data_IF_594243825155
#
_entry.id   IF_594243825155
#
_cell.length_a   1.000
_cell.length_b   1.000
_cell.length_c   1.000
_cell.angle_alpha   90.00
_cell.angle_beta   90.00
_cell.angle_gamma   90.00
#
_symmetry.space_group_name_H-M   'P 1'
#
loop_
_entity.id
_entity.type
_entity.pdbx_description
1 polymer ?
#
# COMPACT_ATOMS: atom_id res chain seq x y z
N UNK A 1 12.42 4.14 -31.04
CA UNK A 1 13.78 4.98 -30.09
C UNK A 1 14.48 4.09 -29.00
N UNK A 2 14.91 3.75 -29.33
CA UNK A 2 16.13 3.26 -28.38
C UNK A 2 16.16 3.52 -26.76
N UNK A 3 15.32 3.09 -25.82
CA UNK A 3 15.90 3.35 -24.52
C UNK A 3 16.70 3.24 -24.14
N UNK A 4 18.15 4.28 -24.29
CA UNK A 4 19.02 4.38 -23.75
C UNK A 4 19.10 3.93 -22.00
N UNK A 5 19.86 2.69 -21.78
CA UNK A 5 20.15 2.37 -20.34
C UNK A 5 21.00 3.17 -19.87
N UNK A 6 20.66 3.89 -18.53
CA UNK A 6 21.53 4.69 -17.98
C UNK A 6 22.41 3.77 -17.37
N UNK A 7 23.98 4.54 -17.62
CA UNK A 7 25.03 3.92 -16.85
C UNK A 7 24.76 3.01 -15.76
N UNK A 8 24.87 2.01 -15.71
CA UNK A 8 25.14 1.33 -14.14
C UNK A 8 26.44 2.48 -13.42
N UNK A 9 25.18 2.18 -12.16
CA UNK A 9 26.26 3.00 -11.11
C UNK A 9 27.54 2.70 -10.64
N UNK A 10 28.50 3.25 -10.55
CA UNK A 10 29.48 2.65 -9.61
C UNK A 10 29.26 2.03 -8.27
N UNK A 11 30.04 0.65 -8.34
CA UNK A 11 29.53 0.37 -6.62
C UNK A 11 30.04 1.36 -5.99
N UNK A 12 28.95 1.65 -4.65
CA UNK A 12 29.08 2.45 -3.72
C UNK A 12 30.01 1.72 -2.33
N UNK A 13 30.79 2.54 -2.36
CA UNK A 13 31.44 1.48 -1.03
C UNK A 13 32.31 2.89 -0.05
N UNK A 14 30.87 3.58 0.32
CA UNK A 14 31.14 4.35 1.63
C UNK A 14 29.93 5.25 1.93
N UNK A 15 29.84 5.45 2.97
CA UNK A 15 28.68 6.25 3.42
C UNK A 15 27.86 7.43 2.65
N UNK A 16 29.52 8.25 2.67
CA UNK A 16 29.36 9.38 1.85
C UNK A 16 29.08 9.32 0.22
N UNK A 17 29.38 8.06 -0.18
CA UNK A 17 29.23 7.17 -1.85
C UNK A 17 27.32 7.42 -1.75
N UNK A 18 26.98 6.56 -1.26
CA UNK A 18 25.49 6.36 -0.96
C UNK A 18 24.57 8.08 -0.68
N UNK A 19 25.04 8.32 0.31
CA UNK A 19 24.38 9.88 0.72
C UNK A 19 24.54 10.51 -0.39
N UNK A 20 25.93 11.00 -1.36
CA UNK A 20 25.77 11.47 -2.77
C UNK A 20 25.16 11.10 -3.71
N UNK A 21 25.01 9.59 -3.61
CA UNK A 21 24.13 8.72 -4.70
C UNK A 21 22.38 9.09 -4.90
N UNK A 22 22.19 9.04 -3.17
CA UNK A 22 20.54 9.04 -3.39
C UNK A 22 19.99 10.69 -3.00
N UNK A 23 21.05 11.45 -2.47
CA UNK A 23 20.23 12.66 -3.12
C UNK A 23 20.46 13.61 -4.04
N UNK A 24 21.76 13.31 -5.17
CA UNK A 24 21.80 14.08 -6.39
C UNK A 24 21.04 13.54 -7.50
N UNK A 25 21.00 12.04 -7.45
CA UNK A 25 20.74 10.82 -8.57
C UNK A 25 19.24 10.58 -8.30
N UNK A 26 18.95 9.90 -6.96
CA UNK A 26 17.38 8.97 -6.94
C UNK A 26 16.56 9.64 -6.35
N UNK A 27 16.78 10.70 -5.66
CA UNK A 27 15.98 11.50 -4.74
C UNK A 27 16.00 13.47 -5.03
N UNK A 28 16.32 13.70 -5.89
CA UNK A 28 16.57 15.03 -6.45
C UNK A 28 15.73 15.98 -6.10
N UNK A 29 14.52 15.72 -6.22
CA UNK A 29 12.92 16.21 -5.66
C UNK A 29 12.56 15.85 -4.63
N UNK A 30 12.66 14.85 -4.05
CA UNK A 30 12.29 14.61 -2.71
C UNK A 30 13.71 15.72 -1.87
N UNK A 31 15.02 16.03 -2.25
CA UNK A 31 16.58 16.49 -1.55
C UNK A 31 15.23 18.22 -1.48
N UNK A 32 15.46 18.55 -2.80
CA UNK A 32 15.23 19.78 -3.18
C UNK A 32 13.70 20.35 -2.08
N UNK A 33 12.47 18.80 -2.43
CA UNK A 33 11.45 19.64 -1.42
C UNK A 33 11.46 19.34 0.11
N UNK A 34 12.51 18.79 0.38
CA UNK A 34 12.52 18.89 2.17
C UNK A 34 13.61 19.72 2.57
N UNK A 35 14.73 20.62 1.58
CA UNK A 35 15.28 21.67 2.02
C UNK A 35 14.08 22.58 1.66
N UNK A 36 13.68 22.51 0.77
CA UNK A 36 12.37 23.60 0.44
C UNK A 36 11.35 24.00 1.83
N UNK A 37 11.11 23.30 2.64
CA UNK A 37 10.09 22.49 3.54
C UNK A 37 10.75 22.64 4.30
N UNK A 38 12.01 22.85 5.04
CA UNK A 38 13.22 23.55 6.25
C UNK A 38 12.80 24.88 6.13
N UNK A 39 13.32 25.30 4.84
CA UNK A 39 12.60 27.12 4.55
C UNK A 39 11.80 27.98 5.39
N UNK A 40 10.80 26.64 4.87
CA UNK A 40 9.55 26.98 5.13
C UNK A 40 9.19 27.01 6.55
N UNK A 41 9.90 25.88 7.21
CA UNK A 41 9.57 25.48 8.76
C UNK A 41 10.49 26.72 10.02
N UNK A 42 11.64 26.99 9.52
CA UNK A 42 12.47 27.74 10.00
C UNK A 42 11.83 29.44 9.70
N UNK A 43 11.69 29.88 8.69
CA UNK A 43 10.95 30.91 9.07
C UNK A 43 9.52 30.63 9.35
N UNK A 44 8.96 31.52 10.49
CA UNK A 44 7.94 31.80 10.80
C UNK A 44 7.02 32.62 10.78
N UNK A 45 7.54 32.97 9.23
CA UNK A 45 6.60 34.07 8.07
C UNK A 45 5.87 33.15 7.04
N UNK A 46 6.25 32.04 6.79
CA UNK A 46 5.82 31.35 5.30
C UNK A 46 4.50 31.40 5.46
N UNK A 47 3.88 32.08 4.20
CA UNK A 47 2.38 32.91 3.95
C UNK A 47 1.69 31.33 3.79
N UNK A 48 0.29 31.29 4.57
CA UNK A 48 -0.53 30.36 4.07
C UNK A 48 -0.52 30.31 3.11
N UNK A 49 -0.57 31.66 1.82
CA UNK A 49 -0.49 31.33 0.49
C UNK A 49 0.36 30.87 -0.05
N UNK A 50 1.67 31.01 0.33
CA UNK A 50 2.48 29.89 -0.38
C UNK A 50 2.63 28.62 0.02
N UNK A 51 1.88 28.15 0.84
CA UNK A 51 1.84 26.61 1.00
C UNK A 51 0.67 25.93 0.49
N UNK A 52 -0.36 27.36 0.23
CA UNK A 52 -1.64 26.63 -0.59
C UNK A 52 -1.48 26.51 -2.29
N UNK A 53 -0.26 27.33 -2.74
CA UNK A 53 0.12 27.71 -4.27
C UNK A 53 0.58 26.26 -4.31
N UNK A 54 1.26 25.74 -3.19
CA UNK A 54 2.29 24.64 -3.64
C UNK A 54 1.43 23.49 -3.88
N UNK A 55 0.49 23.24 -2.28
CA UNK A 55 -0.59 22.27 -2.73
C UNK A 55 -1.07 22.46 -4.27
N UNK A 56 -1.76 23.35 -4.16
CA UNK A 56 -2.81 23.68 -5.00
C UNK A 56 -2.23 23.50 -6.62
N UNK A 57 -1.31 23.58 -7.19
CA UNK A 57 -0.16 23.26 -8.07
C UNK A 57 -0.24 22.20 -8.70
N UNK A 58 -0.40 21.11 -7.65
CA UNK A 58 -0.12 19.81 -8.12
C UNK A 58 -1.80 19.16 -7.60
N UNK A 59 -2.10 18.70 -8.77
CA UNK A 59 -3.85 18.09 -8.24
C UNK A 59 -3.59 16.63 -7.22
N UNK A 60 -2.50 15.98 -7.11
CA UNK A 60 -1.95 14.75 -6.55
C UNK A 60 -2.02 15.19 -5.05
N UNK A 61 -1.32 15.91 -4.86
CA UNK A 61 -1.00 16.51 -3.52
C UNK A 61 -2.15 17.03 -3.21
N UNK A 62 -2.58 17.90 -3.71
CA UNK A 62 -3.98 18.35 -3.09
C UNK A 62 -5.67 17.40 -3.04
N UNK A 63 -5.34 16.82 -3.66
CA UNK A 63 -6.43 14.85 -3.03
C UNK A 63 -5.71 14.55 -1.90
N UNK A 64 -4.29 14.32 -1.71
CA UNK A 64 -4.05 13.39 -0.57
C UNK A 64 -4.16 14.47 0.77
N UNK A 65 -3.90 16.01 0.34
CA UNK A 65 -3.92 16.30 1.76
C UNK A 65 -5.53 16.54 2.29
N UNK A 66 -6.57 16.81 1.12
CA UNK A 66 -7.76 16.91 1.03
C UNK A 66 -7.94 15.22 2.00
N UNK A 67 -7.90 14.03 1.59
CA UNK A 67 -8.36 13.01 2.19
C UNK A 67 -7.44 12.72 3.44
N UNK A 68 -6.53 13.16 3.61
CA UNK A 68 -5.57 12.89 4.94
C UNK A 68 -6.76 13.99 5.76
N UNK A 69 -6.84 15.34 5.19
CA UNK A 69 -7.45 16.50 6.43
C UNK A 69 -9.02 15.83 6.98
N UNK A 70 -9.55 14.65 6.37
CA UNK A 70 -10.85 14.16 6.19
C UNK A 70 -10.90 12.92 7.22
N UNK A 71 -9.73 12.19 7.32
CA UNK A 71 -9.23 11.34 8.80
C UNK A 71 -9.61 11.76 9.93
N UNK A 72 -9.83 10.64 10.70
CA UNK A 72 -10.12 11.04 12.04
C UNK A 72 -9.27 11.73 12.98
N UNK A 73 -8.23 11.06 12.59
CA UNK A 73 -6.73 11.56 12.86
C UNK A 73 -6.56 12.94 12.75
N UNK A 74 -6.60 12.78 11.83
CA UNK A 74 -6.87 15.36 11.42
C UNK A 74 -8.03 15.87 11.96
N UNK A 75 -8.98 15.31 12.16
CA UNK A 75 -10.32 15.77 11.53
C UNK A 75 -11.35 15.25 13.02
N UNK A 76 -11.04 15.78 13.85
CA UNK A 76 -12.11 15.10 15.01
C UNK A 76 -13.18 15.21 15.04
N UNK A 77 -13.56 16.41 14.75
CA UNK A 77 -14.99 17.40 14.43
C UNK A 77 -16.09 16.96 13.27
N UNK A 78 -15.35 15.64 12.18
CA UNK A 78 -15.87 14.84 11.30
C UNK A 78 -16.67 16.18 10.28
N UNK A 79 -16.30 17.25 10.46
CA UNK A 79 -16.92 18.37 9.51
C UNK A 79 -16.14 18.14 8.07
N UNK A 80 -16.82 17.66 7.06
CA UNK A 80 -16.21 17.53 5.56
C UNK A 80 -15.30 18.76 5.11
N UNK A 81 -14.34 18.04 4.76
CA UNK A 81 -12.56 19.56 4.26
C UNK A 81 -13.14 19.14 2.71
N UNK A 82 -13.94 20.09 1.83
CA UNK A 82 -13.30 19.70 0.36
C UNK A 82 -12.63 20.90 -0.41
N UNK A 83 -11.55 22.07 0.81
CA UNK A 83 -10.59 23.04 0.21
C UNK A 83 -9.64 22.99 0.89
N UNK A 84 -8.96 23.03 0.40
CA UNK A 84 -6.96 23.68 1.19
C UNK A 84 -7.02 24.45 1.93
N UNK A 85 -7.70 25.95 1.70
CA UNK A 85 -8.34 26.90 2.58
C UNK A 85 -8.93 26.48 3.88
N UNK A 86 -9.97 25.59 3.78
CA UNK A 86 -10.87 25.09 4.92
C UNK A 86 -10.05 23.93 5.61
N UNK A 87 -8.87 23.35 5.23
CA UNK A 87 -8.44 22.46 5.49
C UNK A 87 -7.13 23.08 6.73
N UNK A 88 -6.95 24.18 6.23
CA UNK A 88 -5.87 25.28 7.08
C UNK A 88 -6.45 26.13 8.12
N UNK A 89 -7.81 26.52 7.68
CA UNK A 89 -8.69 27.04 8.92
C UNK A 89 -8.67 25.79 9.65
N UNK A 90 -9.51 24.92 9.17
CA UNK A 90 -10.07 23.61 10.41
C UNK A 90 -8.83 22.88 10.96
N UNK A 91 -7.48 22.91 10.49
CA UNK A 91 -7.03 21.57 10.86
C UNK A 91 -5.36 22.17 11.44
N UNK A 92 -5.39 24.00 10.92
CA UNK A 92 -4.36 24.50 11.29
C UNK A 92 -2.87 24.56 10.22
N UNK A 93 -2.41 25.26 9.76
CA UNK A 93 -1.19 25.41 8.71
C UNK A 93 -0.18 24.25 8.82
N UNK A 94 0.53 23.85 10.52
CA UNK A 94 1.20 23.33 10.43
C UNK A 94 0.89 21.75 9.89
N UNK A 95 -0.22 21.80 10.46
CA UNK A 95 -0.72 20.39 10.14
C UNK A 95 -1.04 19.91 8.83
N UNK A 96 -1.33 20.76 8.37
CA UNK A 96 -1.54 20.93 6.61
C UNK A 96 0.00 20.79 6.17
N UNK A 97 0.72 21.61 6.33
CA UNK A 97 2.26 21.22 5.86
C UNK A 97 2.50 20.01 6.40
N UNK A 98 2.36 19.33 6.81
CA UNK A 98 2.80 17.94 7.21
C UNK A 98 2.27 16.82 6.69
N UNK A 99 1.29 17.14 6.35
CA UNK A 99 0.06 15.81 5.13
C UNK A 99 1.06 16.18 4.21
N UNK A 100 1.18 17.75 3.25
CA UNK A 100 1.93 17.58 2.32
C UNK A 100 3.26 17.52 2.15
N UNK A 101 4.43 17.57 3.12
CA UNK A 101 5.43 16.88 3.38
C UNK A 101 5.30 15.54 2.99
N UNK A 102 4.76 14.64 3.88
CA UNK A 102 4.33 13.02 4.32
C UNK A 102 3.81 12.51 2.50
N UNK A 103 2.89 13.33 1.90
CA UNK A 103 2.47 13.04 0.69
C UNK A 103 3.54 12.81 -0.11
N UNK A 104 4.28 13.95 -0.12
CA UNK A 104 5.47 14.41 -1.21
C UNK A 104 6.80 13.13 -1.29
N UNK A 105 7.01 12.60 0.13
CA UNK A 105 7.88 11.66 0.32
C UNK A 105 7.41 10.53 -0.14
N UNK A 106 6.35 10.34 0.43
CA UNK A 106 5.69 8.47 -0.43
C UNK A 106 5.66 8.82 -1.73
N UNK A 107 5.38 9.67 -2.41
CA UNK A 107 5.02 10.07 -3.94
C UNK A 107 6.35 10.11 -4.33
N UNK A 108 7.53 10.71 -4.20
CA UNK A 108 8.56 10.51 -4.48
C UNK A 108 9.26 9.19 -4.25
N UNK A 109 9.08 8.56 -3.18
CA UNK A 109 10.15 6.80 -2.68
C UNK A 109 8.95 5.74 -3.46
N UNK A 110 7.75 6.22 -4.13
CA UNK A 110 7.33 4.79 -5.19
C UNK A 110 6.93 5.11 -6.57
N UNK A 111 7.84 6.36 -6.94
CA UNK A 111 7.33 7.13 -8.21
C UNK A 111 7.78 6.11 -8.98
N UNK A 112 9.54 5.52 -8.77
CA UNK A 112 10.05 4.76 -9.49
C UNK A 112 10.61 2.83 -9.05
N UNK A 113 10.02 2.65 -7.96
CA UNK A 113 10.01 1.31 -7.77
C UNK A 113 8.41 1.21 -6.46
N UNK A 114 7.94 -0.02 -6.70
CA UNK A 114 7.02 -1.11 -5.82
C UNK A 114 7.38 -1.75 -5.32
N UNK A 115 8.94 -2.27 -5.00
CA UNK A 115 9.40 -3.79 -3.88
C UNK A 115 8.53 -4.08 -2.84
N UNK A 116 8.40 -5.14 -2.57
CA UNK A 116 7.86 -5.40 -1.31
C UNK A 116 8.52 -4.82 -0.18
N UNK A 117 9.90 -4.73 -0.41
CA UNK A 117 10.71 -4.27 1.24
C UNK A 117 10.25 -3.12 1.34
N UNK A 118 10.41 -2.25 0.32
CA UNK A 118 9.82 -0.63 0.27
C UNK A 118 8.87 -0.15 0.75
N UNK A 119 7.56 -1.12 0.21
CA UNK A 119 6.56 -1.00 0.90
C UNK A 119 6.46 -1.86 2.19
N UNK A 120 7.30 -2.13 2.63
CA UNK A 120 6.80 -2.64 4.34
C UNK A 120 8.07 -2.00 4.92
N UNK A 121 8.81 -1.30 4.44
CA UNK A 121 9.47 -0.23 5.19
C UNK A 121 8.77 0.90 5.19
N UNK A 122 7.71 0.99 4.17
CA UNK A 122 7.13 2.70 4.30
C UNK A 122 6.00 2.46 5.26
N UNK A 123 5.15 1.04 5.20
CA UNK A 123 4.34 0.53 6.02
C UNK A 123 4.30 0.77 7.76
N UNK A 124 6.27 0.43 7.80
CA UNK A 124 6.99 0.45 9.34
C UNK A 124 6.67 1.93 9.49
N UNK A 125 7.33 2.85 8.40
CA UNK A 125 7.45 4.61 9.00
C UNK A 125 6.74 4.87 9.09
N UNK A 126 4.94 4.52 8.66
CA UNK A 126 3.58 5.65 8.61
C UNK A 126 3.51 4.56 9.86
N UNK A 127 3.77 3.47 10.11
CA UNK A 127 2.85 3.29 11.48
C UNK A 127 3.79 4.20 12.90
N UNK A 128 5.20 3.85 12.56
CA UNK A 128 5.59 4.56 13.56
C UNK A 128 5.50 6.36 13.92
N UNK A 129 5.18 6.95 12.56
CA UNK A 129 4.54 8.42 12.85
C UNK A 129 3.25 8.58 13.49
N UNK A 130 2.06 7.85 13.03
CA UNK A 130 1.10 7.84 13.77
C UNK A 130 1.05 7.68 15.53
N UNK A 131 2.12 6.73 15.23
CA UNK A 131 2.26 6.15 17.02
C UNK A 131 2.85 7.59 17.88
N UNK A 132 4.16 7.78 17.25
CA UNK A 132 4.62 8.69 17.77
C UNK A 132 3.47 10.37 18.13
N UNK A 133 3.23 10.75 16.81
CA UNK A 133 1.87 11.36 17.26
C UNK A 133 1.00 10.93 17.70
N UNK A 134 0.57 10.23 17.59
CA UNK A 134 -0.91 10.04 18.89
C UNK A 134 -0.52 10.06 20.46
N UNK A 135 0.52 8.92 20.72
CA UNK A 135 1.13 8.93 22.31
C UNK A 135 2.07 10.41 22.74
N UNK A 136 1.83 11.44 21.78
CA UNK A 136 2.59 13.07 21.92
C UNK A 136 1.49 13.13 23.13
N UNK A 137 1.88 13.95 24.31
CA UNK A 137 0.70 14.80 25.10
C UNK A 137 0.66 16.09 24.28
N UNK A 138 -1.10 16.61 24.66
CA UNK A 138 -1.65 17.91 23.89
C UNK A 138 -0.70 18.32 24.25
N UNK A 139 0.67 19.38 23.60
CA UNK A 139 1.19 20.09 24.60
C UNK A 139 1.68 21.66 23.47
N UNK A 140 1.12 21.14 22.04
CA UNK A 140 0.93 22.30 20.97
C UNK A 140 0.74 21.44 19.20
N UNK A 141 0.35 21.81 18.80
CA UNK A 141 0.51 21.29 17.81
C UNK A 141 1.16 21.23 16.40
N UNK A 142 2.56 22.35 16.64
CA UNK A 142 3.77 22.04 15.89
C UNK A 142 4.71 20.90 16.34
N UNK A 143 4.40 20.54 17.73
CA UNK A 143 5.50 19.45 18.38
C UNK A 143 4.70 18.23 18.02
N UNK A 144 3.23 18.27 17.82
CA UNK A 144 2.63 16.86 16.58
C UNK A 144 3.17 16.54 15.89
N UNK A 145 3.49 17.55 15.05
CA UNK A 145 3.35 17.60 13.48
C UNK A 145 4.86 17.33 13.21
N UNK A 146 5.97 17.89 14.35
CA UNK A 146 7.38 17.04 14.17
C UNK A 146 7.24 16.39 14.66
N UNK A 147 6.86 15.59 15.50
CA UNK A 147 7.61 14.14 16.06
C UNK A 147 6.54 13.01 15.13
N UNK A 148 5.85 13.40 14.41
CA UNK A 148 5.26 12.84 13.21
C UNK A 148 6.24 12.91 11.91
N UNK A 149 6.63 14.11 11.50
CA UNK A 149 8.14 14.07 10.50
C UNK A 149 8.87 13.42 11.36
N UNK A 150 9.39 13.19 11.89
CA UNK A 150 10.44 12.63 12.75
C UNK A 150 10.42 10.95 12.92
N UNK A 151 9.73 10.71 12.94
CA UNK A 151 9.62 9.39 12.81
C UNK A 151 9.39 9.09 11.37
N UNK A 152 8.38 9.52 10.47
CA UNK A 152 8.46 9.18 9.18
C UNK A 152 9.99 8.95 8.71
N UNK A 153 10.66 10.16 8.90
CA UNK A 153 12.12 10.27 8.33
C UNK A 153 13.55 9.39 8.63
N UNK A 154 12.69 8.96 10.42
CA UNK A 154 13.97 8.04 11.08
C UNK A 154 14.38 7.05 10.48
N UNK A 155 13.86 6.70 9.35
CA UNK A 155 14.91 5.46 8.56
C UNK A 155 14.52 5.68 6.82
N UNK A 156 14.43 6.91 6.50
CA UNK A 156 14.59 8.09 5.46
C UNK A 156 15.66 7.07 4.63
N UNK A 157 16.95 6.97 4.97
CA UNK A 157 18.17 6.10 4.17
C UNK A 157 17.85 4.84 4.06
N UNK A 158 17.43 3.80 4.34
CA UNK A 158 16.27 2.58 3.89
C UNK A 158 15.73 2.84 3.19
N UNK A 159 14.87 3.92 3.14
CA UNK A 159 13.43 3.49 2.67
C UNK A 159 14.38 4.20 1.22
N UNK A 160 15.40 5.21 1.00
CA UNK A 160 15.85 6.38 -0.48
C UNK A 160 16.46 4.70 -0.36
N UNK A 161 17.12 3.85 -0.25
CA UNK A 161 18.34 2.56 -0.59
C UNK A 161 17.15 1.90 -1.21
N UNK A 162 16.22 1.15 -0.62
CA UNK A 162 15.01 0.44 -1.18
C UNK A 162 14.34 1.14 -2.18
N UNK A 163 14.38 2.23 -2.50
CA UNK A 163 13.18 3.41 -4.08
C UNK A 163 14.36 3.06 -4.97
N UNK A 164 15.60 2.52 -5.04
CA UNK A 164 16.64 2.18 -6.14
C UNK A 164 16.59 0.93 -7.07
N UNK A 165 17.46 1.11 -8.17
CA UNK A 165 17.44 -0.32 -8.57
C UNK A 165 18.95 -0.32 -9.03
N UNK A 166 19.18 -0.70 -7.99
CA UNK A 166 21.03 -1.14 -7.96
C UNK A 166 21.45 -2.07 -8.04
N UNK A 167 22.34 -2.98 -8.55
CA UNK A 167 23.11 -4.12 -8.23
C UNK A 167 23.28 -4.52 -6.57
N UNK A 168 23.61 -3.75 -5.83
CA UNK A 168 23.50 -3.50 -4.53
C UNK A 168 22.55 -3.86 -3.83
N UNK A 169 21.60 -2.94 -4.22
CA UNK A 169 20.37 -3.72 -3.93
C UNK A 169 19.98 -5.08 -3.67
N UNK A 170 19.37 -5.60 -4.69
CA UNK A 170 19.24 -6.77 -5.45
C UNK A 170 20.51 -8.10 -4.32
N UNK A 171 21.91 -7.42 -4.31
CA UNK A 171 22.93 -8.35 -3.92
C UNK A 171 22.34 -8.23 -1.90
N UNK A 172 22.11 -7.26 -1.56
CA UNK A 172 21.70 -7.25 -0.21
C UNK A 172 20.20 -8.00 0.40
N UNK A 173 19.44 -7.70 -0.59
CA UNK A 173 17.94 -8.54 -1.07
C UNK A 173 18.28 -9.62 -0.50
N UNK A 174 18.92 -10.64 -1.41
CA UNK A 174 19.18 -11.97 -1.51
C UNK A 174 20.18 -12.32 -0.14
N UNK A 175 21.04 -11.69 0.56
CA UNK A 175 21.60 -12.13 1.76
C UNK A 175 20.41 -11.83 2.99
N UNK A 176 19.90 -10.65 2.60
CA UNK A 176 18.47 -10.72 3.77
C UNK A 176 17.87 -11.76 4.11
N UNK A 177 17.05 -12.62 2.43
CA UNK A 177 16.74 -13.63 2.08
C UNK A 177 17.44 -14.85 3.12
N UNK A 178 18.92 -14.62 2.90
CA UNK A 178 19.52 -16.13 3.32
C UNK A 178 19.63 -15.65 5.16
N UNK A 179 18.87 -15.05 5.62
CA UNK A 179 18.54 -14.37 7.23
C UNK A 179 20.25 -14.26 7.51
N UNK A 180 20.94 -13.92 6.64
CA UNK A 180 22.20 -12.79 7.14
C UNK A 180 21.85 -12.25 8.14
N UNK A 181 22.46 -11.90 9.50
CA UNK A 181 22.62 -10.41 10.21
C UNK A 181 22.06 -8.91 9.37
N UNK A 182 21.33 -8.66 9.37
CA UNK A 182 21.12 -7.19 9.07
C UNK A 182 22.31 -6.17 8.84
N UNK A 183 23.09 -6.06 9.83
CA UNK A 183 23.95 -4.96 10.31
C UNK A 183 25.38 -5.38 9.58
N UNK A 184 25.50 -6.84 9.35
CA UNK A 184 26.84 -7.78 8.75
C UNK A 184 26.13 -7.69 7.23
N UNK A 185 25.20 -7.93 6.73
CA UNK A 185 24.96 -7.74 5.55
C UNK A 185 24.66 -6.30 4.88
N UNK A 186 24.40 -5.48 5.73
CA UNK A 186 24.74 -3.58 5.14
C UNK A 186 25.99 -3.69 5.15
N UNK A 187 26.68 -3.84 6.33
CA UNK A 187 28.14 -3.59 5.90
C UNK A 187 28.97 -3.95 4.89
N UNK A 188 28.79 -5.30 4.45
CA UNK A 188 29.08 -6.51 3.60
C UNK A 188 29.00 -5.38 2.23
N UNK A 189 27.76 -4.86 2.04
CA UNK A 189 27.19 -4.75 0.57
C UNK A 189 27.23 -2.76 0.79
N UNK A 190 27.29 -2.47 1.49
CA UNK A 190 27.16 -0.61 1.48
C UNK A 190 28.57 -0.10 1.72
N UNK A 191 29.24 -1.24 3.15
CA UNK A 191 30.09 -0.38 3.39
C UNK A 191 29.95 0.49 4.20
N UNK A 192 28.57 0.26 4.85
CA UNK A 192 27.59 1.37 5.44
C UNK A 192 26.31 0.23 6.37
N UNK A 193 25.68 1.40 7.28
CA UNK A 193 24.63 1.14 7.79
C UNK A 193 23.39 1.88 7.26
N UNK A 194 22.24 1.48 7.27
CA UNK A 194 21.18 1.95 6.79
C UNK A 194 21.22 3.53 7.98
N UNK A 195 21.56 3.12 8.86
CA UNK A 195 21.43 4.64 10.40
C UNK A 195 22.47 5.63 9.61
N UNK A 196 23.92 5.03 9.31
CA UNK A 196 24.52 6.09 9.14
C UNK A 196 24.23 6.79 7.73
N UNK A 197 23.83 6.08 6.78
CA UNK A 197 23.21 6.49 5.60
C UNK A 197 22.04 7.66 5.61
N UNK A 198 21.46 7.20 6.76
CA UNK A 198 19.90 8.05 7.07
C UNK A 198 20.71 9.52 7.76
N UNK A 199 21.62 9.31 8.60
CA UNK A 199 22.28 10.64 9.01
C UNK A 199 23.31 12.18 8.33
N UNK A 200 23.82 10.69 7.09
CA UNK A 200 24.27 11.46 6.01
C UNK A 200 23.37 12.18 5.60
N UNK A 201 22.36 12.02 4.91
CA UNK A 201 21.15 12.54 4.46
C UNK A 201 20.59 13.66 4.99
N UNK A 202 20.15 13.53 6.42
CA UNK A 202 19.72 14.75 7.22
C UNK A 202 20.88 15.67 7.56
N UNK A 203 22.25 15.09 7.32
CA UNK A 203 23.16 16.60 7.20
C UNK A 203 23.01 17.23 5.72
N UNK A 204 22.89 16.19 4.47
CA UNK A 204 23.12 16.86 3.40
C UNK A 204 21.93 17.57 2.92
N UNK A 205 20.78 17.07 3.38
CA UNK A 205 19.39 17.94 3.26
C UNK A 205 19.40 19.11 3.79
N UNK A 206 20.48 19.55 5.30
CA UNK A 206 19.77 20.44 6.42
C UNK A 206 18.84 20.30 6.97
N UNK A 207 18.33 19.24 7.20
CA UNK A 207 17.06 19.29 8.39
C UNK A 207 17.35 19.62 9.47
N UNK A 208 16.06 20.21 9.78
CA UNK A 208 16.46 21.22 11.19
C UNK A 208 16.85 19.83 12.68
N UNK A 209 16.87 21.07 13.61
CA UNK A 209 18.10 20.28 14.83
C UNK A 209 17.17 19.01 15.21
N UNK A 210 15.64 19.01 15.51
CA UNK A 210 14.89 18.17 15.98
C UNK A 210 14.99 16.85 15.40
N UNK A 211 15.27 16.54 13.83
CA UNK A 211 15.25 15.74 13.24
C UNK A 211 16.70 14.81 13.27
N UNK A 212 18.07 16.01 13.28
CA UNK A 212 19.21 15.75 13.84
C UNK A 212 19.64 15.04 15.34
N UNK A 213 18.49 15.29 15.82
CA UNK A 213 18.63 14.97 17.93
C UNK A 213 18.21 13.22 17.18
N UNK A 214 16.84 13.14 16.45
CA UNK A 214 16.20 12.06 16.44
C UNK A 214 17.22 10.51 15.90
N UNK A 215 17.84 11.17 15.09
CA UNK A 215 18.36 10.08 14.16
C UNK A 215 20.32 10.26 14.93
N UNK A 216 20.78 11.06 15.82
CA UNK A 216 21.83 10.88 16.20
C UNK A 216 21.84 9.63 17.35
N UNK A 217 23.29 9.04 17.62
CA UNK A 217 23.50 8.02 18.57
C UNK A 217 23.27 8.27 19.70
N UNK A 218 23.10 8.13 20.29
CA UNK A 218 23.15 8.14 22.46
C UNK A 218 21.73 8.42 22.74
N UNK A 219 21.69 8.73 23.63
CA UNK A 219 20.23 9.34 24.52
C UNK A 219 19.64 10.40 23.65
N UNK A 220 18.48 10.24 24.16
CA UNK A 220 17.58 11.28 23.07
C UNK A 220 17.79 13.01 24.00
N UNK A 221 18.18 14.15 23.27
CA UNK A 221 17.75 15.51 24.26
C UNK A 221 16.70 15.85 24.67
N UNK A 222 15.46 15.20 24.02
CA UNK A 222 14.37 16.00 24.13
C UNK A 222 13.48 14.57 24.67
N UNK A 223 12.12 14.86 25.42
CA UNK A 223 10.89 13.77 25.41
C UNK A 223 10.45 12.88 24.04
N UNK A 224 10.08 14.23 23.15
CA UNK A 224 9.28 14.76 21.68
C UNK A 224 10.63 13.33 21.20
N UNK A 225 11.60 13.78 20.97
CA UNK A 225 12.85 12.64 20.32
C UNK A 225 13.30 11.49 20.64
N UNK A 226 12.66 11.38 22.09
CA UNK A 226 12.73 9.80 23.03
C UNK A 226 11.12 8.99 22.36
N UNK A 227 10.79 9.29 22.47
CA UNK A 227 8.81 9.16 22.44
C UNK A 227 8.91 8.44 20.20
N UNK A 228 10.08 9.09 19.99
CA UNK A 228 10.32 9.42 17.94
C UNK A 228 10.84 7.83 18.05
N UNK A 229 11.94 7.38 18.80
CA UNK A 229 12.77 6.29 18.52
C UNK A 229 12.30 4.90 19.04
N UNK A 230 11.50 5.18 20.67
CA UNK A 230 10.97 4.37 21.01
C UNK A 230 9.40 3.49 20.35
N UNK A 231 8.99 4.98 19.15
CA UNK A 231 7.98 4.58 18.51
C UNK A 231 8.12 3.65 17.43
N UNK A 232 9.58 4.27 16.67
CA UNK A 232 10.08 3.58 15.51
C UNK A 232 10.86 2.04 15.69
N UNK A 233 11.03 2.17 17.10
CA UNK A 233 11.42 0.73 17.27
C UNK A 233 10.32 -0.36 18.15
N UNK A 234 9.50 0.61 18.46
CA UNK A 234 8.06 0.09 18.64
C UNK A 234 7.68 -1.14 17.20
N UNK A 235 7.51 -0.27 16.41
CA UNK A 235 6.49 -0.17 15.45
C UNK A 235 7.97 -1.51 14.48
N UNK A 236 9.42 -1.60 14.78
CA UNK A 236 9.67 -2.73 14.30
C UNK A 236 9.64 -4.27 15.23
N UNK A 237 9.46 -3.93 16.56
CA UNK A 237 9.04 -5.14 17.37
C UNK A 237 7.67 -5.54 16.92
N UNK A 238 6.51 -4.61 16.65
CA UNK A 238 5.37 -5.15 16.08
C UNK A 238 5.70 -6.08 15.01
N UNK A 239 6.22 -6.09 14.31
CA UNK A 239 6.14 -6.39 13.25
C UNK A 239 6.27 -8.43 13.39
N UNK A 240 7.24 -8.50 14.74
CA UNK A 240 7.04 -10.15 14.90
C UNK A 240 6.19 -10.31 16.37
N UNK A 241 5.10 -9.73 16.35
CA UNK A 241 4.50 -9.78 17.47
C UNK A 241 4.40 -8.74 18.38
N UNK A 242 2.69 -8.43 18.92
CA UNK A 242 2.60 -7.43 20.36
C UNK A 242 3.15 -7.81 21.55
N UNK A 243 3.96 -9.02 22.18
CA UNK A 243 4.39 -9.68 22.83
C UNK A 243 6.04 -9.67 23.16
N UNK A 244 6.50 -9.57 24.12
CA UNK A 244 7.49 -10.28 24.19
C UNK A 244 8.78 -9.11 25.36
N UNK A 245 9.77 -9.92 25.65
CA UNK A 245 10.62 -8.98 26.69
C UNK A 245 11.27 -7.31 26.10
N UNK A 246 11.29 -7.35 24.64
CA UNK A 246 11.59 -6.59 24.29
C UNK A 246 10.66 -5.14 24.01
N UNK A 247 9.69 -6.38 23.88
CA UNK A 247 8.30 -5.03 23.66
C UNK A 247 7.95 -4.40 24.78
N UNK A 248 8.06 -5.04 25.64
CA UNK A 248 7.92 -4.71 27.12
C UNK A 248 8.58 -3.47 27.46
N UNK A 249 9.80 -4.03 27.10
CA UNK A 249 10.90 -2.29 27.58
C UNK A 249 10.45 -1.12 26.81
N UNK A 250 10.04 -1.50 25.78
CA UNK A 250 9.80 0.01 25.08
C UNK A 250 8.60 0.11 25.62
N UNK A 251 7.55 -0.56 25.49
CA UNK A 251 6.07 -0.28 26.17
C UNK A 251 6.45 0.71 27.81
N UNK A 252 7.78 0.23 28.67
CA UNK A 252 8.02 0.82 29.39
C UNK A 252 8.42 2.28 29.48
N UNK A 253 9.54 2.24 28.47
CA UNK A 253 9.77 3.88 27.91
C UNK A 253 8.97 4.68 27.62
N UNK A 254 8.16 4.27 26.47
CA UNK A 254 6.87 5.30 26.41
C UNK A 254 6.00 5.50 27.37
N UNK A 255 6.00 4.32 27.92
CA UNK A 255 5.03 4.90 29.53
C UNK A 255 5.71 5.94 30.36
N UNK A 256 6.78 5.72 30.37
CA UNK A 256 7.75 6.99 31.36
C UNK A 256 7.49 8.32 30.44
N UNK A 257 7.67 8.41 29.29
CA UNK A 257 7.38 9.45 27.95
C UNK A 257 6.56 10.41 28.15
N UNK A 258 5.60 9.85 28.34
CA UNK A 258 4.12 10.12 28.36
C UNK A 258 3.23 10.04 29.46
N UNK A 259 3.97 9.83 30.91
CA UNK A 259 3.41 9.52 32.15
C UNK A 259 2.22 8.59 32.26
N UNK A 260 2.24 7.78 31.01
CA UNK A 260 1.03 6.62 31.59
C UNK A 260 1.72 4.98 31.72
N UNK A 261 0.85 4.28 32.81
CA UNK A 261 1.50 2.84 32.82
C UNK A 261 1.21 1.65 31.52
N UNK A 262 2.49 1.04 31.20
CA UNK A 262 2.62 0.25 29.81
C UNK A 262 1.42 -0.62 29.78
N UNK A 263 0.33 -1.17 30.37
CA UNK A 263 -0.64 -1.38 29.88
C UNK A 263 -1.46 -0.17 28.94
N UNK A 264 -2.15 0.87 30.03
CA UNK A 264 -2.79 2.29 28.87
C UNK A 264 -2.12 1.93 27.70
N UNK A 265 -0.95 2.29 27.34
CA UNK A 265 0.49 2.63 26.39
C UNK A 265 0.04 1.46 25.32
N UNK A 266 -0.48 0.49 25.56
CA UNK A 266 -0.58 -0.75 24.61
C UNK A 266 -1.57 -0.84 24.45
N UNK A 267 -2.71 -0.30 25.28
CA UNK A 267 -4.21 -0.33 24.48
C UNK A 267 -4.32 0.84 23.47
N UNK A 268 -3.70 2.18 23.82
CA UNK A 268 -3.51 3.02 23.03
C UNK A 268 -2.92 2.84 21.12
N UNK A 269 -1.61 2.17 21.71
CA UNK A 269 -1.04 1.80 20.41
C UNK A 269 -1.96 0.41 19.81
N UNK A 270 -2.30 -0.19 19.60
CA UNK A 270 -3.53 -0.48 19.35
C UNK A 270 -4.07 -0.09 18.56
N UNK A 271 -5.11 0.84 19.29
CA UNK A 271 -5.55 1.90 18.83
C UNK A 271 -5.44 2.30 17.39
N UNK A 272 -3.99 3.12 17.70
CA UNK A 272 -3.50 4.10 17.07
C UNK A 272 -2.88 3.26 15.34
N UNK A 273 -2.55 2.11 15.47
CA UNK A 273 -1.97 0.95 14.26
C UNK A 273 -3.41 0.78 13.62
N UNK A 274 -5.07 0.66 14.25
CA UNK A 274 -5.51 1.09 12.91
C UNK A 274 -5.80 2.62 12.01
N UNK A 275 -5.56 3.28 12.82
CA UNK A 275 -5.46 4.42 12.31
C UNK A 275 -4.57 5.05 11.40
N UNK A 276 -3.31 4.29 11.71
CA UNK A 276 -1.79 4.01 10.78
C UNK A 276 -2.83 3.77 9.54
N UNK A 277 -3.08 2.24 9.25
CA UNK A 277 -3.99 2.11 7.96
C UNK A 277 -4.52 3.00 7.44
N UNK A 278 -5.43 3.68 8.04
CA UNK A 278 -6.37 5.08 7.58
C UNK A 278 -5.27 6.12 6.76
N UNK A 279 -4.43 6.29 7.42
CA UNK A 279 -3.65 7.18 6.97
C UNK A 279 -2.72 7.17 5.61
N UNK A 280 -2.19 5.79 5.86
CA UNK A 280 -1.51 4.97 4.75
C UNK A 280 -2.87 4.89 3.28
N UNK A 281 -4.00 4.73 3.66
CA UNK A 281 -4.81 4.69 2.83
C UNK A 281 -5.27 6.04 1.60
N UNK A 282 -4.98 7.32 2.74
CA UNK A 282 -5.43 8.25 2.13
C UNK A 282 -3.88 9.02 1.65
N UNK A 283 -2.66 8.69 2.13
CA UNK A 283 -1.66 9.09 1.35
C UNK A 283 -1.50 8.28 -0.04
N UNK A 284 -2.56 7.35 -0.39
CA UNK A 284 -2.54 7.05 -1.89
C UNK A 284 -1.73 5.46 -1.86
N UNK A 285 -1.10 4.87 -0.85
CA UNK A 285 -0.67 3.63 -0.71
C UNK A 285 -1.68 2.03 0.56
N UNK A 286 -2.88 2.49 -0.42
CA UNK A 286 -3.15 1.46 0.05
C UNK A 286 -2.67 -0.39 0.23
N UNK A 287 -2.03 -0.59 -0.47
CA UNK A 287 -1.34 -1.80 -0.94
C UNK A 287 -0.50 -2.10 0.48
N UNK A 288 0.34 -1.35 1.44
CA UNK A 288 1.11 -1.21 2.93
C UNK A 288 -0.37 -1.62 3.80
N UNK A 289 -1.37 -1.72 3.52
CA UNK A 289 -2.36 -2.04 4.50
C UNK A 289 -2.51 -2.96 5.34
N UNK A 290 -1.72 -4.34 4.50
CA UNK A 290 -1.85 -5.83 4.88
C UNK A 290 -0.28 -6.13 5.55
N UNK A 291 0.67 -4.81 5.55
CA UNK A 291 1.93 -5.04 6.40
C UNK A 291 2.04 -4.34 7.58
N UNK A 292 0.76 -3.57 7.82
CA UNK A 292 0.72 -2.56 9.26
C UNK A 292 0.22 -3.87 10.30
N UNK A 293 0.95 -3.51 12.03
CA UNK A 293 0.79 -4.20 12.65
C UNK A 293 -0.92 -4.12 13.08
N UNK A 294 -1.33 -4.92 13.93
CA UNK A 294 -2.82 -4.86 14.12
C UNK A 294 -4.02 -5.02 13.24
N UNK A 295 -3.93 -5.52 11.64
CA UNK A 295 -4.18 -6.58 10.58
C UNK A 295 -4.63 -7.92 11.90
N UNK A 296 -3.82 -8.18 12.77
CA UNK A 296 -3.78 -9.12 13.37
C UNK A 296 -5.10 -8.85 14.37
N UNK A 297 -5.69 -8.52 14.94
CA UNK A 297 -7.07 -7.84 15.48
C UNK A 297 -8.29 -8.97 15.44
N UNK A 298 -7.54 -10.29 14.60
CA UNK A 298 -8.32 -11.03 14.00
C UNK A 298 -7.53 -12.17 13.94
N UNK A 299 -6.78 -12.34 14.71
CA UNK A 299 -5.98 -13.50 14.49
C UNK A 299 -6.09 -14.81 15.63
N UNK A 300 -7.46 -15.50 15.42
CA UNK A 300 -7.48 -17.25 15.61
C UNK A 300 -7.43 -17.45 14.31
N UNK A 301 -7.19 -17.56 13.38
CA UNK A 301 -7.00 -17.61 11.98
C UNK A 301 -6.00 -18.16 11.28
N UNK A 302 -5.43 -18.42 10.98
CA UNK A 302 -4.03 -18.56 9.78
C UNK A 302 -4.62 -18.20 8.85
N UNK A 303 -5.76 -17.71 8.14
CA UNK A 303 -5.93 -17.39 6.82
C UNK A 303 -6.16 -15.89 6.64
N UNK A 304 -5.28 -15.66 5.79
CA UNK A 304 -5.57 -14.10 5.41
C UNK A 304 -6.71 -13.66 4.67
N UNK A 305 -7.58 -12.89 5.58
CA UNK A 305 -8.97 -12.46 5.52
C UNK A 305 -9.38 -11.84 4.42
N UNK A 306 -9.88 -12.02 3.56
CA UNK A 306 -10.43 -11.64 2.07
C UNK A 306 -10.94 -10.22 2.76
N UNK A 307 -10.31 -8.88 1.31
CA UNK A 307 -10.99 -7.44 1.64
C UNK A 307 -12.79 -7.78 1.81
N UNK A 308 -12.89 -7.07 2.84
CA UNK A 308 -14.50 -6.60 3.15
C UNK A 308 -15.20 -5.92 2.11
N UNK A 309 -16.22 -6.88 2.32
CA UNK A 309 -17.56 -6.83 0.75
C UNK A 309 -18.05 -5.45 1.34
N UNK A 310 -18.16 -4.24 0.60
CA UNK A 310 -19.35 -3.34 0.03
C UNK A 310 -20.80 -3.98 -0.05
N UNK A 311 -21.31 -4.09 1.06
CA UNK A 311 -22.50 -4.83 0.62
C UNK A 311 -23.35 -3.99 0.08
N UNK A 312 -23.43 -2.01 0.12
CA UNK A 312 -24.19 -1.22 -0.37
C UNK A 312 -24.09 -1.24 -1.81
N UNK A 313 -22.91 -0.94 -2.44
CA UNK A 313 -22.65 -0.93 -3.61
C UNK A 313 -22.71 -2.28 -4.32
N UNK A 314 -22.76 -3.15 -3.77
CA UNK A 314 -23.22 -4.50 -4.57
C UNK A 314 -24.91 -4.71 -4.98
N UNK A 315 -25.28 -4.35 -3.96
CA UNK A 315 -27.06 -4.04 -3.81
C UNK A 315 -27.24 -3.15 -5.02
N UNK A 316 -26.68 -2.01 -5.15
CA UNK A 316 -26.55 -1.25 -6.00
C UNK A 316 -26.54 -1.79 -7.43
N UNK A 317 -24.70 -2.34 -7.60
CA UNK A 317 -24.84 -2.66 -8.98
C UNK A 317 -25.86 -3.88 -9.18
N UNK A 318 -26.53 -4.74 -8.51
CA UNK A 318 -27.14 -5.07 -8.42
C UNK A 318 -28.31 -5.26 -9.30
N UNK A 319 -29.00 -3.98 -8.60
CA UNK A 319 -29.90 -3.26 -8.90
C UNK A 319 -29.85 -2.67 -10.57
N UNK A 320 -28.77 -2.23 -10.87
CA UNK A 320 -28.45 -1.65 -12.30
C UNK A 320 -28.28 -2.74 -13.05
N UNK A 321 -27.96 -3.39 -12.42
CA UNK A 321 -27.93 -5.15 -13.72
C UNK A 321 -29.72 -5.20 -14.08
N UNK A 322 -30.20 -5.56 -13.32
CA UNK A 322 -31.86 -5.86 -12.94
C UNK A 322 -32.33 -5.28 -14.09
N UNK A 323 -31.81 -3.58 -13.92
CA UNK A 323 -32.44 -2.43 -15.10
C UNK A 323 -32.09 -2.74 -15.93
N UNK A 324 -30.54 -2.84 -16.35
CA UNK A 324 -30.40 -3.24 -17.56
C UNK A 324 -30.90 -4.42 -18.33
N UNK A 325 -30.74 -5.72 -17.38
CA UNK A 325 -31.82 -6.90 -18.06
C UNK A 325 -33.51 -6.78 -18.44
N UNK A 326 -34.30 -5.41 -17.64
CA UNK A 326 -35.56 -5.58 -18.28
C UNK A 326 -35.44 -4.53 -19.38
N UNK A 327 -34.56 -3.53 -19.80
CA UNK A 327 -34.38 -2.74 -20.87
C UNK A 327 -34.03 -3.58 -22.13
N UNK A 328 -33.36 -3.34 -23.34
CA UNK A 328 -32.73 -3.81 -24.41
C UNK A 328 -31.39 -4.29 -23.66
N UNK A 329 -31.16 -5.41 -23.80
CA UNK A 329 -30.04 -5.92 -22.81
C UNK A 329 -28.89 -5.70 -23.45
N UNK A 330 -27.68 -5.04 -23.69
CA UNK A 330 -25.82 -4.67 -23.88
C UNK A 330 -25.67 -5.90 -23.05
N UNK A 331 -24.91 -6.98 -23.94
CA UNK A 331 -23.97 -7.66 -23.34
C UNK A 331 -22.62 -7.01 -23.00
N UNK A 332 -21.85 -5.87 -23.44
CA UNK A 332 -20.67 -5.27 -22.93
C UNK A 332 -21.01 -4.24 -21.66
N UNK A 333 -22.18 -3.82 -21.72
CA UNK A 333 -22.76 -3.09 -20.33
C UNK A 333 -22.62 -3.93 -19.17
N UNK A 334 -23.45 -4.51 -19.36
CA UNK A 334 -23.57 -6.54 -18.40
C UNK A 334 -22.43 -7.11 -18.14
N UNK A 335 -21.54 -6.67 -18.92
CA UNK A 335 -20.07 -7.50 -18.36
C UNK A 335 -19.28 -6.75 -17.66
N UNK A 336 -19.78 -5.28 -17.94
CA UNK A 336 -18.90 -4.08 -17.48
C UNK A 336 -19.40 -4.32 -16.26
N UNK A 337 -20.53 -3.61 -15.64
CA UNK A 337 -21.11 -3.65 -14.44
C UNK A 337 -20.66 -5.03 -13.65
N UNK A 338 -20.77 -6.90 -14.25
CA UNK A 338 -20.61 -7.55 -13.69
C UNK A 338 -18.94 -7.67 -13.08
N UNK A 339 -17.62 -6.93 -13.92
CA UNK A 339 -16.54 -6.80 -13.62
C UNK A 339 -16.68 -5.88 -12.90
N UNK A 340 -17.18 -4.46 -12.43
CA UNK A 340 -16.99 -3.61 -11.84
C UNK A 340 -17.70 -3.77 -10.40
N UNK A 341 -19.05 -4.67 -10.04
CA UNK A 341 -19.03 -5.55 -9.01
C UNK A 341 -18.24 -6.31 -8.00
N UNK A 342 -17.86 -7.33 -8.96
CA UNK A 342 -16.22 -7.93 -9.00
C UNK A 342 -15.00 -7.54 -8.17
N UNK A 343 -14.89 -6.12 -9.02
CA UNK A 343 -13.71 -5.20 -8.58
C UNK A 343 -13.71 -4.51 -7.09
N UNK A 344 -15.10 -3.97 -7.07
CA UNK A 344 -15.61 -2.95 -6.36
C UNK A 344 -16.02 -3.35 -4.83
N UNK A 345 -17.12 -4.15 -4.98
CA UNK A 345 -18.28 -4.88 -4.66
C UNK A 345 -17.79 -5.87 -3.94
N UNK A 346 -17.25 -6.91 -4.27
CA UNK A 346 -16.63 -8.18 -3.69
C UNK A 346 -15.07 -8.06 -3.39
N UNK A 347 -14.81 -7.07 -3.82
CA UNK A 347 -13.11 -6.71 -2.97
C UNK A 347 -11.90 -7.42 -4.09
N UNK A 348 -12.18 -7.72 -4.92
CA UNK A 348 -11.36 -8.59 -5.94
C UNK A 348 -10.32 -7.90 -6.63
N UNK A 349 -9.31 -7.67 -6.61
CA UNK A 349 -8.13 -6.29 -7.37
C UNK A 349 -8.10 -6.90 -8.85
N UNK A 350 -8.20 -8.02 -9.21
CA UNK A 350 -8.01 -8.25 -10.84
C UNK A 350 -8.89 -9.07 -11.14
N UNK A 351 -9.51 -8.75 -12.10
CA UNK A 351 -11.00 -9.39 -12.72
C UNK A 351 -10.85 -9.54 -14.28
N UNK A 352 -10.95 -10.83 -14.58
CA UNK A 352 -10.82 -10.94 -16.11
C UNK A 352 -12.55 -11.70 -16.17
N UNK A 353 -12.91 -11.35 -17.59
CA UNK A 353 -13.60 -12.46 -18.11
C UNK A 353 -13.66 -12.85 -19.18
N UNK A 354 -13.11 -14.25 -19.34
CA UNK A 354 -12.49 -14.76 -20.77
C UNK A 354 -14.27 -15.29 -21.36
N UNK A 355 -13.67 -15.07 -22.75
CA UNK A 355 -14.85 -15.66 -24.07
C UNK A 355 -14.28 -16.67 -24.80
N UNK A 356 -15.22 -17.65 -25.29
CA UNK A 356 -14.58 -18.69 -26.42
C UNK A 356 -14.15 -18.10 -28.14
N UNK A 357 -13.15 -18.40 -28.06
CA UNK A 357 -12.78 -17.50 -29.71
C UNK A 357 -13.39 -18.43 -30.65
N UNK A 358 -13.30 -17.55 -31.91
CA UNK A 358 -14.10 -18.28 -33.02
C UNK A 358 -14.00 -19.56 -33.54
N UNK A 359 -12.76 -20.53 -32.93
CA UNK A 359 -12.75 -22.02 -33.22
C UNK A 359 -13.25 -22.62 -32.21
N UNK A 360 -13.83 -22.24 -30.69
CA UNK A 360 -14.72 -22.74 -29.90
C UNK A 360 -13.44 -23.91 -29.06
N UNK A 361 -12.31 -23.82 -29.26
CA UNK A 361 -11.60 -24.69 -28.56
C UNK A 361 -10.81 -24.05 -27.11
N UNK A 362 -10.69 -22.28 -27.17
CA UNK A 362 -9.82 -21.74 -26.53
C UNK A 362 -10.84 -20.36 -25.72
N UNK A 363 -10.28 -20.19 -24.71
CA UNK A 363 -10.95 -18.99 -23.90
C UNK A 363 -9.99 -17.94 -24.25
N UNK A 364 -10.16 -17.08 -24.28
CA UNK A 364 -9.93 -15.89 -24.63
C UNK A 364 -10.01 -14.42 -23.88
N UNK A 365 -9.20 -13.38 -23.26
CA UNK A 365 -9.58 -12.30 -22.40
C UNK A 365 -10.50 -11.61 -23.59
N UNK A 366 -11.83 -11.38 -23.16
CA UNK A 366 -12.74 -10.35 -23.70
C UNK A 366 -12.51 -8.89 -22.82
N UNK A 367 -13.08 -8.83 -21.55
CA UNK A 367 -12.73 -7.61 -20.85
C UNK A 367 -11.92 -7.83 -19.66
N UNK A 368 -11.62 -6.86 -18.75
CA UNK A 368 -10.29 -7.04 -18.04
C UNK A 368 -10.59 -5.76 -16.66
N UNK A 369 -10.05 -6.39 -15.51
CA UNK A 369 -10.65 -5.32 -14.52
C UNK A 369 -9.44 -5.34 -13.87
N UNK A 370 -8.75 -4.23 -13.03
CA UNK A 370 -8.14 -3.71 -11.94
C UNK A 370 -6.56 -4.10 -12.47
N UNK A 371 -5.46 -3.15 -11.58
CA UNK A 371 -4.46 -3.33 -12.02
C UNK A 371 -3.38 -4.51 -11.67
N UNK A 372 -2.65 -4.28 -13.09
CA UNK A 372 -1.59 -5.94 -13.15
C UNK A 372 -1.70 -6.85 -14.03
N UNK A 373 -3.55 -6.38 -14.55
CA UNK A 373 -3.96 -6.93 -15.95
C UNK A 373 -3.62 -6.80 -17.30
N UNK A 374 -2.54 -5.88 -17.91
CA UNK A 374 -2.02 -5.30 -18.72
C UNK A 374 -1.15 -6.44 -19.85
N UNK A 375 -1.00 -7.29 -19.10
CA UNK A 375 -0.08 -8.27 -20.02
C UNK A 375 -1.25 -9.71 -20.23
N UNK A 376 -2.43 -9.30 -19.86
CA UNK A 376 -3.72 -10.34 -19.83
C UNK A 376 -4.12 -10.38 -21.12
N UNK A 377 -4.48 -9.09 -21.63
CA UNK A 377 -5.20 -9.23 -23.13
C UNK A 377 -4.49 -9.53 -24.08
N UNK A 378 -3.43 -10.15 -23.95
CA UNK A 378 -2.71 -10.69 -25.07
C UNK A 378 -2.39 -11.92 -25.02
N UNK A 379 -2.04 -12.39 -23.63
CA UNK A 379 -1.45 -13.81 -23.18
C UNK A 379 -2.18 -14.69 -22.43
N UNK A 380 -3.63 -13.98 -21.66
CA UNK A 380 -4.08 -15.11 -21.12
C UNK A 380 -4.79 -16.13 -21.46
N UNK A 381 -4.63 -17.09 -22.29
CA UNK A 381 -5.35 -17.61 -22.80
C UNK A 381 -5.84 -19.38 -22.38
N UNK A 382 -6.74 -19.84 -22.05
CA UNK A 382 -6.99 -21.33 -21.53
C UNK A 382 -7.49 -22.57 -22.25
N UNK A 383 -6.73 -23.17 -22.72
CA UNK A 383 -7.38 -24.14 -23.36
C UNK A 383 -8.84 -25.06 -22.97
N UNK A 384 -9.55 -25.40 -24.01
CA UNK A 384 -10.27 -25.84 -23.06
C UNK A 384 -10.52 -27.41 -22.75
N UNK A 385 -9.45 -27.79 -23.08
CA UNK A 385 -9.21 -29.19 -23.10
C UNK A 385 -8.80 -29.78 -22.07
N UNK A 386 -8.27 -28.37 -20.96
CA UNK A 386 -7.45 -29.07 -19.96
C UNK A 386 -6.00 -28.63 -20.14
N UNK A 387 -5.74 -28.28 -21.36
CA UNK A 387 -4.07 -28.46 -21.66
C UNK A 387 -3.20 -27.36 -21.04
N UNK A 388 -2.47 -27.12 -20.73
CA UNK A 388 -1.11 -25.95 -19.97
C UNK A 388 -1.52 -26.05 -18.50
N UNK A 389 -0.48 -24.63 -18.25
CA UNK A 389 -1.07 -24.51 -16.67
C UNK A 389 -1.77 -23.62 -16.07
N UNK A 390 -2.89 -23.56 -16.59
CA UNK A 390 -3.86 -22.56 -16.63
C UNK A 390 -5.12 -24.01 -16.82
N UNK A 391 -5.07 -24.72 -17.39
CA UNK A 391 -5.89 -26.06 -17.47
C UNK A 391 -6.66 -25.84 -16.22
N UNK A 392 -6.09 -26.27 -15.20
CA UNK A 392 -7.02 -26.35 -13.74
C UNK A 392 -8.04 -25.56 -13.01
N UNK A 393 -7.85 -23.68 -14.36
CA UNK A 393 -8.67 -23.08 -14.11
C UNK A 393 -9.83 -23.46 -14.70
N UNK A 394 -10.33 -24.37 -15.08
CA UNK A 394 -11.45 -24.75 -15.85
C UNK A 394 -12.53 -25.29 -15.06
N UNK A 395 -13.76 -24.31 -14.99
CA UNK A 395 -14.74 -24.43 -14.36
C UNK A 395 -15.11 -26.03 -14.02
N UNK A 396 -16.19 -26.63 -13.29
CA UNK A 396 -15.93 -28.33 -13.79
C UNK A 396 -17.96 -28.12 -13.23
N UNK A 397 -18.72 -27.04 -12.60
CA UNK A 397 -19.92 -26.83 -12.91
C UNK A 397 -21.16 -25.39 -12.46
N UNK A 398 -20.00 -25.21 -11.21
CA UNK A 398 -20.86 -24.11 -10.61
C UNK A 398 -19.49 -23.09 -10.14
N UNK A 399 -19.73 -21.93 -9.71
CA UNK A 399 -18.89 -21.00 -9.29
C UNK A 399 -18.13 -21.93 -7.94
N UNK A 400 -16.68 -21.56 -8.51
CA UNK A 400 -15.90 -22.24 -7.04
C UNK A 400 -14.84 -21.55 -6.76
N UNK A 401 -14.17 -21.66 -5.77
CA UNK A 401 -12.87 -21.18 -5.18
C UNK A 401 -11.70 -21.96 -5.66
N UNK A 402 -11.10 -21.52 -6.53
CA UNK A 402 -9.72 -22.08 -7.07
C UNK A 402 -8.68 -22.02 -6.06
N UNK A 403 -8.21 -23.09 -5.57
CA UNK A 403 -6.81 -23.36 -4.87
C UNK A 403 -5.85 -23.97 -5.61
N UNK A 404 -4.45 -23.62 -5.60
CA UNK A 404 -3.77 -24.12 -6.07
C UNK A 404 -2.90 -24.78 -5.55
N UNK A 405 -2.41 -26.14 -6.50
CA UNK A 405 -1.42 -27.07 -5.79
C UNK A 405 0.13 -26.63 -5.12
N UNK A 406 0.58 -27.25 -4.25
CA UNK A 406 1.83 -26.70 -3.80
C UNK A 406 2.66 -26.04 -5.02
N UNK A 407 2.78 -27.27 -6.09
CA UNK A 407 3.55 -27.12 -7.20
C UNK A 407 3.11 -26.76 -8.54
N UNK A 408 1.80 -25.50 -8.19
CA UNK A 408 1.03 -25.39 -9.38
C UNK A 408 2.42 -24.65 -10.61
N UNK A 409 2.29 -24.61 -11.64
CA UNK A 409 2.59 -24.47 -12.65
C UNK A 409 1.99 -22.81 -12.98
N UNK A 410 2.65 -22.36 -13.19
CA UNK A 410 1.80 -20.58 -13.23
C UNK A 410 2.25 -20.10 -15.24
N UNK A 411 2.34 -18.94 -15.34
CA UNK A 411 2.97 -18.35 -16.66
C UNK A 411 4.22 -17.49 -16.21
N UNK A 412 5.17 -17.24 -17.49
CA UNK A 412 6.06 -16.51 -17.66
C UNK A 412 5.88 -14.65 -17.38
N UNK A 413 4.52 -14.91 -18.26
CA UNK A 413 3.47 -13.58 -18.01
C UNK A 413 3.19 -12.88 -16.65
N UNK A 414 2.75 -13.71 -15.79
CA UNK A 414 2.29 -13.16 -15.09
C UNK A 414 2.54 -14.17 -13.82
N UNK A 415 3.32 -13.89 -12.31
CA UNK A 415 4.02 -14.32 -11.43
C UNK A 415 3.23 -15.03 -10.10
N UNK A 416 1.63 -13.96 -10.26
CA UNK A 416 0.63 -15.09 -9.79
C UNK A 416 -0.50 -16.14 -10.49
N UNK A 417 -0.86 -15.42 -11.41
CA UNK A 417 -1.88 -16.19 -12.29
C UNK A 417 -1.44 -18.10 -12.21
N UNK A 418 -2.80 -18.67 -11.77
CA UNK A 418 -2.38 -19.99 -11.78
C UNK A 418 -1.89 -20.46 -10.23
N UNK A 419 -1.31 -19.59 -9.63
CA UNK A 419 -0.75 -19.86 -8.08
C UNK A 419 -0.87 -19.26 -7.10
N UNK A 420 -2.22 -18.47 -7.36
CA UNK A 420 -2.67 -18.41 -6.41
C UNK A 420 -4.46 -18.65 -5.99
N UNK A 421 -4.82 -18.30 -5.05
CA UNK A 421 -6.62 -18.96 -4.41
C UNK A 421 -7.29 -17.65 -5.33
N UNK A 422 -8.16 -17.85 -6.32
CA UNK A 422 -9.04 -17.22 -6.84
C UNK A 422 -9.94 -17.71 -7.00
N UNK A 423 -11.15 -16.62 -8.03
CA UNK A 423 -12.86 -17.01 -7.44
C UNK A 423 -13.00 -17.41 -9.19
N UNK A 424 -13.74 -18.40 -9.55
CA UNK A 424 -13.97 -19.13 -11.04
C UNK A 424 -15.60 -18.97 -11.27
N UNK A 425 -15.79 -18.72 -12.23
CA UNK A 425 -17.28 -18.66 -12.37
C UNK A 425 -17.53 -18.97 -14.30
N UNK A 426 -18.40 -20.15 -14.48
CA UNK A 426 -18.74 -20.68 -15.60
C UNK A 426 -19.46 -20.08 -16.13
N UNK A 427 -19.25 -19.34 -17.73
CA UNK A 427 -20.72 -18.84 -18.21
C UNK A 427 -20.98 -19.95 -19.47
N UNK A 428 -22.15 -20.25 -18.62
CA UNK A 428 -22.96 -21.51 -20.28
C UNK A 428 -24.13 -21.23 -21.13
N UNK A 429 -24.24 -21.23 -21.70
CA UNK A 429 -25.05 -21.24 -22.93
C UNK A 429 -25.61 -22.68 -23.49
N UNK A 430 -26.69 -23.04 -23.38
CA UNK A 430 -27.20 -24.71 -23.59
C UNK A 430 -25.97 -25.33 -22.65
N UNK A 431 -25.90 -25.38 -21.74
CA UNK A 431 -25.37 -26.50 -21.31
C UNK A 431 -23.56 -26.45 -22.02
N UNK A 432 -23.23 -25.80 -22.39
CA UNK A 432 -21.84 -25.24 -23.44
C UNK A 432 -21.22 -24.35 -22.60
N UNK A 433 -20.02 -24.41 -21.88
CA UNK A 433 -18.89 -23.67 -21.67
C UNK A 433 -18.59 -22.54 -22.95
N UNK A 434 -19.16 -21.34 -22.63
CA UNK A 434 -19.03 -19.99 -23.32
C UNK A 434 -17.63 -19.33 -22.56
N UNK A 435 -17.80 -19.03 -21.82
CA UNK A 435 -17.24 -18.00 -21.35
C UNK A 435 -16.72 -18.33 -19.67
N UNK A 436 -15.55 -17.78 -19.06
CA UNK A 436 -15.29 -17.75 -18.08
C UNK A 436 -14.84 -16.50 -16.85
N UNK A 437 -15.33 -15.65 -16.17
CA UNK A 437 -14.91 -15.34 -14.59
C UNK A 437 -14.07 -15.78 -14.13
N UNK A 438 -12.80 -15.18 -13.95
CA UNK A 438 -11.74 -15.35 -13.00
C UNK A 438 -11.05 -14.16 -12.15
N UNK A 439 -11.10 -14.18 -11.39
CA UNK A 439 -11.06 -13.21 -9.86
C UNK A 439 -9.86 -13.28 -9.05
N UNK A 440 -9.01 -12.85 -8.81
CA UNK A 440 -7.75 -12.96 -8.36
C UNK A 440 -7.42 -11.73 -6.88
N UNK A 441 -6.55 -11.93 -6.12
CA UNK A 441 -5.90 -10.88 -5.51
C UNK A 441 -4.57 -10.69 -5.43
N UNK A 442 -3.69 -11.73 -6.49
CA UNK A 442 -2.33 -10.94 -6.51
C UNK A 442 -1.69 -11.26 -5.31
N UNK A 443 -1.66 -12.43 -4.12
CA UNK A 443 -1.66 -13.24 -3.57
C UNK A 443 -1.59 -14.27 -2.80
N UNK A 444 -1.12 -15.13 -2.54
CA UNK A 444 -0.49 -16.46 -2.30
C UNK A 444 -1.60 -16.80 -0.85
N UNK A 445 -1.45 -15.33 0.14
CA UNK A 445 -2.06 -15.99 1.33
C UNK A 445 -3.22 -15.18 1.56
N UNK A 446 -3.65 -15.41 0.41
CA UNK A 446 -5.36 -14.66 0.26
C UNK A 446 -5.88 -15.78 -0.19
N UNK A 447 -7.33 -16.09 1.03
CA UNK A 447 -8.11 -17.15 0.29
C UNK A 447 -9.54 -15.94 0.26
N UNK A 448 -10.49 -16.27 -0.98
CA UNK A 448 -11.56 -15.83 -0.99
C UNK A 448 -12.48 -16.49 0.06
N UNK A 449 -13.51 -15.53 0.86
CA UNK A 449 -14.04 -16.29 1.85
C UNK A 449 -15.83 -16.88 0.94
N UNK A 450 -16.17 -17.54 1.62
CA UNK A 450 -17.51 -18.25 1.30
C UNK A 450 -18.62 -16.62 0.94
N UNK A 451 -18.36 -16.07 2.07
CA UNK A 451 -19.34 -15.32 1.52
C UNK A 451 -19.15 -14.04 0.06
N UNK A 452 -17.89 -14.17 -0.57
CA UNK A 452 -17.30 -13.12 -1.83
C UNK A 452 -17.86 -14.54 -2.33
N UNK A 453 -17.70 -15.45 -2.89
CA UNK A 453 -17.97 -16.52 -3.56
C UNK A 453 -19.25 -16.34 -3.70
N UNK A 454 -20.15 -16.25 -2.94
CA UNK A 454 -21.73 -16.19 -2.93
C UNK A 454 -22.30 -14.93 -3.55
N UNK A 455 -21.33 -13.98 -3.30
CA UNK A 455 -21.65 -12.65 -4.27
C UNK A 455 -21.27 -12.61 -5.93
N UNK A 456 -20.08 -13.58 -5.47
CA UNK A 456 -19.48 -13.30 -7.12
C UNK A 456 -20.64 -14.37 -7.96
N UNK A 457 -20.91 -15.48 -7.16
CA UNK A 457 -21.77 -16.29 -7.77
C UNK A 457 -23.46 -15.82 -7.88
N UNK A 458 -23.98 -14.21 -7.31
CA UNK A 458 -24.86 -13.69 -7.86
C UNK A 458 -24.77 -12.89 -9.37
N UNK A 459 -23.59 -12.49 -9.06
CA UNK A 459 -22.97 -11.75 -10.48
C UNK A 459 -22.66 -12.37 -11.83
N UNK A 460 -22.81 -13.57 -11.46
CA UNK A 460 -22.30 -14.47 -12.60
C UNK A 460 -23.72 -14.80 -13.31
N UNK A 461 -24.52 -15.48 -12.20
CA UNK A 461 -25.69 -15.54 -12.58
C UNK A 461 -26.38 -14.85 -13.21
N UNK A 462 -26.52 -13.37 -13.30
CA UNK A 462 -27.26 -12.20 -13.48
C UNK A 462 -26.50 -12.07 -14.94
N UNK A 463 -24.86 -12.23 -15.12
CA UNK A 463 -24.38 -12.47 -16.13
C UNK A 463 -24.98 -13.25 -17.84
N UNK A 464 -25.06 -14.78 -16.66
CA UNK A 464 -25.91 -15.96 -17.45
C UNK A 464 -27.20 -16.19 -18.14
N UNK A 465 -27.89 -15.05 -17.01
CA UNK A 465 -29.34 -14.46 -17.80
C UNK A 465 -29.12 -13.36 -18.69
N UNK A 466 -28.59 -12.70 -18.85
CA UNK A 466 -28.44 -11.77 -19.88
C UNK A 466 -27.78 -12.49 -21.40
N UNK A 467 -27.14 -13.46 -21.33
CA UNK A 467 -27.16 -13.92 -22.03
C UNK A 467 -27.83 -14.88 -22.90
N UNK A 468 -28.35 -15.46 -21.91
CA UNK A 468 -29.69 -16.33 -22.07
C UNK A 468 -30.52 -15.57 -22.83
N UNK A 469 -31.31 -14.60 -22.62
CA UNK A 469 -31.83 -13.38 -22.79
C UNK A 469 -31.23 -13.15 -24.38
N UNK A 470 -30.43 -13.06 -24.75
CA UNK A 470 -29.81 -12.41 -25.60
C UNK A 470 -29.55 -13.70 -26.98
N UNK A 471 -29.71 -15.23 -26.43
CA UNK A 471 -29.41 -15.89 -26.88
C UNK A 471 -31.04 -16.78 -27.85
N UNK A 472 -31.89 -16.15 -26.96
CA UNK A 472 -33.50 -16.06 -26.98
C UNK A 472 -34.30 -15.46 -28.14
N UNK A 473 -33.31 -14.46 -28.54
CA UNK A 473 -34.04 -13.47 -29.85
C UNK A 473 -32.91 -13.38 -30.77
#
# INVERSE_FOLDING_TARGET
MTIEKQPTPSRMNSTQAWVTYLSKVELPVLANTLKRINELTDSGNSTVNELANVILNDAQLTSQVLRLSNTVFYNQTRTQVSTVSRAITLIGFDAVKSMAISSLIVDALLKRNDRPHLLRCLARAIHAAVQARCLMPKRNETALEEVFIGALLMNIGELAFWSCETEQATELEERLRLEEPPVEAQKAVLHSTFTEITRGLVEAWSLGPFIRDVVSPGQANSMASSLVRNSVEMARLSEQGWSGPDMDKVLERLGRDIGEPPAVVRDQLKVNASEATRVAVSLGIPQVTAMMPGAEGKSGDTGARAPDMDAELQLEILRELSHCLAEKPDINEVCQLVIEGIHRAIGMQRVALLMSDRTGNELVPRKLGGRGTEEWREHFVIPKDGTGPLGPLLPHAHCSIYEPKPNAEGVAYDRWLGKVPALIGPIKANGRLVGLFYADNASGAYLPSREQLSAFGHFIQNAQLCLTLLSTH
#
